data_IF_882395209856
#
_entry.id   IF_882395209856
#
_cell.length_a   1.000
_cell.length_b   1.000
_cell.length_c   1.000
_cell.angle_alpha   90.00
_cell.angle_beta   90.00
_cell.angle_gamma   90.00
#
_symmetry.space_group_name_H-M   'P 1'
#
loop_
_entity.id
_entity.type
_entity.pdbx_description
1 polymer ?
#
# COMPACT_ATOMS: atom_id res chain seq x y z
N UNK A 1 50.15 58.59 -63.69
CA UNK A 1 48.69 57.35 -64.24
C UNK A 1 49.99 55.97 -64.09
N UNK A 2 49.17 54.95 -63.64
CA UNK A 2 49.61 53.58 -63.78
C UNK A 2 48.61 53.03 -63.31
N UNK A 3 47.73 52.58 -63.37
CA UNK A 3 46.19 51.56 -62.83
C UNK A 3 46.62 50.68 -62.56
N UNK A 4 46.81 50.26 -61.08
CA UNK A 4 46.81 48.70 -61.11
C UNK A 4 45.30 48.21 -60.66
N UNK A 5 44.99 47.12 -61.97
CA UNK A 5 43.47 46.93 -62.06
C UNK A 5 43.68 45.15 -61.20
N UNK A 6 43.24 45.76 -60.08
CA UNK A 6 43.13 44.26 -58.37
C UNK A 6 41.64 43.09 -59.58
N UNK A 7 42.27 41.82 -59.85
CA UNK A 7 41.49 41.10 -60.21
C UNK A 7 41.11 40.51 -58.58
N UNK A 8 39.68 40.21 -58.31
CA UNK A 8 39.02 39.62 -57.51
C UNK A 8 38.78 38.64 -57.87
N UNK A 9 39.07 37.48 -58.01
CA UNK A 9 38.57 35.88 -57.93
C UNK A 9 37.57 35.88 -57.47
N UNK A 10 36.49 35.62 -57.23
CA UNK A 10 34.83 35.13 -56.49
C UNK A 10 34.75 33.89 -56.79
N UNK A 11 35.61 32.94 -55.79
CA UNK A 11 35.30 31.50 -55.86
C UNK A 11 34.10 31.28 -55.32
N UNK A 12 32.86 31.23 -56.00
CA UNK A 12 31.50 30.01 -55.69
C UNK A 12 32.08 29.15 -54.95
N UNK A 13 31.86 29.11 -53.54
CA UNK A 13 31.96 27.83 -52.69
C UNK A 13 30.66 26.80 -52.81
N UNK A 14 30.45 26.07 -53.49
CA UNK A 14 29.03 25.22 -53.50
C UNK A 14 29.42 24.44 -52.61
N UNK A 15 29.30 24.65 -51.54
CA UNK A 15 28.80 24.27 -49.85
C UNK A 15 27.93 22.72 -50.57
N UNK A 16 28.57 21.71 -51.00
CA UNK A 16 27.48 20.48 -50.82
C UNK A 16 26.84 19.94 -49.93
N UNK A 17 25.60 20.13 -49.59
CA UNK A 17 24.67 19.61 -48.69
C UNK A 17 24.81 18.26 -48.50
N UNK A 18 25.54 17.43 -47.36
CA UNK A 18 25.47 16.33 -47.11
C UNK A 18 24.17 15.70 -46.42
N UNK A 19 23.47 15.14 -46.91
CA UNK A 19 21.75 15.26 -46.76
C UNK A 19 22.12 13.54 -47.35
N UNK A 20 20.59 12.63 -46.52
CA UNK A 20 20.80 11.59 -47.00
C UNK A 20 20.14 11.49 -48.51
N UNK A 21 20.31 10.57 -49.20
CA UNK A 21 19.35 10.31 -50.83
C UNK A 21 18.60 9.26 -50.49
N UNK A 22 17.91 9.26 -51.31
CA UNK A 22 16.46 8.41 -51.46
C UNK A 22 15.96 8.27 -52.82
N UNK A 23 15.40 6.64 -53.21
CA UNK A 23 14.92 7.00 -54.43
C UNK A 23 13.64 7.42 -53.84
N UNK A 24 13.01 8.29 -54.96
CA UNK A 24 11.56 8.89 -55.21
C UNK A 24 11.04 8.75 -56.49
N UNK A 25 9.84 7.46 -56.67
CA UNK A 25 9.08 7.44 -57.24
C UNK A 25 7.64 6.70 -56.96
N UNK A 26 6.64 7.03 -57.72
CA UNK A 26 5.84 6.33 -57.52
C UNK A 26 4.97 5.69 -58.91
N UNK A 27 5.25 4.31 -58.93
CA UNK A 27 5.01 2.98 -59.49
C UNK A 27 3.91 1.97 -59.27
N UNK A 28 4.05 1.10 -60.41
CA UNK A 28 2.65 -0.30 -60.12
C UNK A 28 4.04 -1.51 -59.69
N UNK A 29 5.08 -1.66 -59.78
CA UNK A 29 5.97 -2.44 -59.33
C UNK A 29 7.26 -2.06 -59.01
N UNK A 30 8.11 -2.93 -58.20
CA UNK A 30 9.35 -2.47 -57.61
C UNK A 30 10.37 -1.61 -58.45
N UNK A 31 10.15 -2.97 -59.26
CA UNK A 31 11.25 -3.07 -60.39
C UNK A 31 10.90 -1.57 -61.29
N UNK A 32 9.84 -1.42 -61.58
CA UNK A 32 9.43 -0.10 -62.36
C UNK A 32 9.37 1.49 -61.61
N UNK A 33 9.70 1.40 -60.13
CA UNK A 33 9.55 2.36 -59.79
C UNK A 33 11.34 2.60 -59.38
N UNK A 34 11.91 1.63 -59.58
CA UNK A 34 13.55 1.81 -59.49
C UNK A 34 14.10 2.03 -60.43
N UNK A 35 13.40 1.52 -61.44
CA UNK A 35 14.43 1.96 -63.32
C UNK A 35 13.54 3.22 -63.75
N UNK A 36 13.36 3.97 -62.86
CA UNK A 36 12.49 5.47 -63.16
C UNK A 36 12.26 6.06 -62.21
N UNK A 37 12.92 5.81 -60.91
CA UNK A 37 13.57 6.94 -59.96
C UNK A 37 14.35 7.77 -59.81
N UNK A 38 13.75 8.96 -59.40
CA UNK A 38 14.55 10.28 -59.34
C UNK A 38 15.19 9.66 -57.82
N UNK A 39 16.12 10.31 -57.73
CA UNK A 39 17.23 10.78 -56.87
C UNK A 39 16.62 11.95 -56.06
N UNK A 40 16.79 11.86 -54.76
CA UNK A 40 15.73 13.06 -54.01
C UNK A 40 17.42 13.15 -53.01
N UNK A 41 17.79 14.02 -52.55
CA UNK A 41 18.56 14.42 -51.41
C UNK A 41 17.96 14.86 -50.44
N UNK A 42 17.29 14.04 -49.30
CA UNK A 42 16.35 14.34 -48.29
C UNK A 42 16.65 15.48 -47.52
N UNK A 43 15.50 16.42 -46.54
CA UNK A 43 16.11 17.54 -46.32
C UNK A 43 16.52 17.41 -44.66
N UNK A 44 16.99 17.97 -44.06
CA UNK A 44 17.32 18.24 -42.56
C UNK A 44 16.69 17.30 -41.38
N UNK A 45 15.07 17.52 -41.77
CA UNK A 45 14.55 16.87 -41.03
C UNK A 45 13.67 15.42 -41.61
N UNK A 46 14.46 15.01 -42.40
CA UNK A 46 14.20 13.89 -42.90
C UNK A 46 15.03 12.77 -43.54
N UNK A 47 15.58 12.45 -42.22
CA UNK A 47 16.50 11.41 -41.99
C UNK A 47 16.10 9.78 -42.23
N UNK A 48 15.35 9.41 -43.23
CA UNK A 48 14.90 8.06 -43.79
C UNK A 48 14.58 8.04 -45.17
N UNK A 49 14.44 6.63 -44.92
CA UNK A 49 13.63 6.77 -46.74
C UNK A 49 12.63 5.78 -46.21
N UNK A 50 12.02 6.29 -47.06
CA UNK A 50 10.20 4.93 -46.64
C UNK A 50 9.72 4.88 -48.31
N UNK A 51 9.69 2.68 -48.16
CA UNK A 51 9.13 2.49 -49.47
C UNK A 51 7.74 2.04 -49.08
N UNK A 52 6.44 2.40 -49.64
CA UNK A 52 5.14 1.94 -49.45
C UNK A 52 5.00 1.31 -50.38
N UNK A 53 4.17 -0.30 -50.43
CA UNK A 53 3.73 -1.05 -51.09
C UNK A 53 2.56 -2.14 -51.05
N UNK A 54 1.74 -1.12 -52.19
CA UNK A 54 -0.04 -2.07 -52.05
C UNK A 54 -0.14 -3.22 -52.69
N UNK A 55 -0.75 -4.28 -52.28
CA UNK A 55 -0.79 -5.33 -52.75
C UNK A 55 -2.18 -5.74 -52.92
N UNK A 56 -3.11 -5.99 -54.05
CA UNK A 56 -4.48 -6.95 -53.89
C UNK A 56 -4.47 -7.85 -54.42
N UNK A 57 -5.51 -8.60 -54.14
CA UNK A 57 -5.95 -9.99 -54.71
C UNK A 57 -6.80 -9.50 -55.63
N UNK A 58 -5.50 -10.58 -57.64
CA UNK A 58 -6.70 -10.52 -58.23
C UNK A 58 -6.89 -11.96 -59.14
N UNK A 59 -7.76 -12.59 -59.05
CA UNK A 59 -8.44 -14.14 -58.65
C UNK A 59 -6.79 -14.87 -58.18
N UNK A 60 -6.36 -15.47 -57.89
CA UNK A 60 -5.27 -16.90 -57.28
C UNK A 60 -3.96 -15.68 -56.88
N UNK A 61 -3.63 -14.83 -57.81
CA UNK A 61 -2.61 -14.06 -57.28
C UNK A 61 -2.78 -12.42 -57.21
N UNK A 62 -1.29 -12.64 -55.99
CA UNK A 62 -1.37 -11.09 -55.54
C UNK A 62 -0.42 -10.28 -56.50
N UNK A 63 -1.04 -8.81 -56.92
CA UNK A 63 -0.64 -8.60 -57.72
C UNK A 63 -0.63 -6.82 -57.06
N UNK A 64 1.02 -6.34 -57.32
CA UNK A 64 1.06 -5.25 -56.57
C UNK A 64 0.47 -3.90 -57.38
N UNK A 65 -0.37 -3.05 -56.59
CA UNK A 65 -1.08 -1.80 -57.62
C UNK A 65 -0.35 -0.71 -57.54
N UNK A 66 0.42 -0.64 -56.55
CA UNK A 66 1.18 0.86 -55.94
C UNK A 66 2.34 0.48 -55.34
N UNK A 67 3.90 1.20 -55.80
CA UNK A 67 4.73 1.41 -55.16
C UNK A 67 5.25 2.68 -55.01
N UNK A 68 5.16 3.91 -53.88
CA UNK A 68 6.13 4.71 -53.73
C UNK A 68 7.13 4.68 -52.71
N UNK A 69 8.26 5.56 -52.95
CA UNK A 69 9.76 5.50 -52.51
C UNK A 69 9.78 7.16 -52.08
N UNK A 70 10.22 7.47 -51.22
CA UNK A 70 10.22 9.13 -50.83
C UNK A 70 11.54 9.25 -49.36
N UNK A 71 11.94 10.74 -49.23
CA UNK A 71 12.07 10.78 -47.91
C UNK A 71 11.23 11.16 -47.18
N UNK A 72 11.25 10.67 -45.77
CA UNK A 72 10.36 10.79 -44.64
C UNK A 72 11.32 11.23 -43.29
N UNK A 73 10.74 12.03 -42.42
CA UNK A 73 10.94 12.08 -40.98
C UNK A 73 10.91 10.53 -40.21
N UNK A 74 12.28 10.29 -39.71
CA UNK A 74 12.31 9.27 -39.06
C UNK A 74 11.36 8.91 -37.97
N UNK A 75 10.87 9.65 -37.63
CA UNK A 75 9.57 9.21 -36.44
C UNK A 75 8.24 9.08 -37.15
N UNK A 76 7.72 9.89 -38.11
CA UNK A 76 6.86 9.52 -38.93
C UNK A 76 6.70 8.23 -39.79
N UNK A 77 8.10 7.72 -40.48
CA UNK A 77 8.75 6.92 -41.16
C UNK A 77 8.11 5.49 -40.22
N UNK A 78 8.85 5.54 -38.96
CA UNK A 78 8.67 4.54 -38.15
C UNK A 78 7.72 4.58 -37.60
N UNK A 79 6.12 5.14 -37.04
CA UNK A 79 5.01 5.89 -36.88
C UNK A 79 4.23 4.60 -37.89
N UNK A 80 4.48 4.78 -39.39
CA UNK A 80 4.31 4.43 -40.43
C UNK A 80 4.28 2.65 -40.75
N UNK A 81 5.77 2.41 -40.39
CA UNK A 81 6.22 1.11 -40.34
C UNK A 81 5.10 0.30 -39.04
N UNK A 82 5.18 0.78 -37.85
CA UNK A 82 4.01 0.32 -36.78
C UNK A 82 2.80 -0.32 -37.37
N UNK A 83 2.48 0.50 -38.14
CA UNK A 83 0.91 0.11 -38.88
C UNK A 83 1.06 -1.52 -39.24
N UNK A 84 1.76 -1.46 -39.90
CA UNK A 84 2.39 -2.94 -40.38
C UNK A 84 1.72 -4.41 -39.81
N UNK A 85 1.58 -4.01 -38.62
CA UNK A 85 1.05 -4.59 -37.51
C UNK A 85 -0.03 -4.78 -36.95
N UNK A 86 -0.59 -3.68 -37.22
CA UNK A 86 -2.01 -2.99 -36.88
C UNK A 86 -2.98 -4.60 -37.62
N UNK A 87 -4.31 -4.67 -36.63
CA UNK A 87 -4.76 -5.94 -37.22
C UNK A 87 -6.01 -4.93 -38.25
N UNK A 88 -6.06 -5.94 -39.50
CA UNK A 88 -6.86 -5.34 -40.54
C UNK A 88 -7.52 -6.77 -40.93
N UNK A 89 -8.96 -7.14 -40.92
CA UNK A 89 -9.63 -8.02 -41.15
C UNK A 89 -9.25 -9.46 -40.43
N UNK A 90 -8.50 -10.47 -40.81
CA UNK A 90 -8.31 -11.80 -40.60
C UNK A 90 -6.80 -11.87 -40.15
N UNK A 91 -5.43 -10.69 -40.64
CA UNK A 91 -4.02 -10.66 -40.40
C UNK A 91 -3.86 -9.10 -39.87
N UNK A 92 -2.71 -8.21 -40.54
CA UNK A 92 -2.34 -7.37 -40.07
C UNK A 92 -2.02 -6.79 -41.14
N UNK A 93 -1.73 -4.92 -41.69
CA UNK A 93 -2.17 -4.22 -42.35
C UNK A 93 -0.70 -4.59 -43.73
N UNK A 94 0.25 -5.10 -43.22
CA UNK A 94 1.22 -6.07 -44.12
C UNK A 94 1.12 -7.44 -43.78
N UNK A 95 1.07 -7.80 -45.20
CA UNK A 95 0.34 -9.13 -45.08
C UNK A 95 0.56 -9.58 -46.57
N UNK A 96 0.31 -11.20 -46.51
CA UNK A 96 0.68 -12.01 -48.02
C UNK A 96 -0.56 -13.08 -48.10
N UNK A 97 -1.71 -13.30 -47.44
CA UNK A 97 -2.69 -13.69 -47.36
C UNK A 97 -3.89 -13.28 -47.80
N UNK A 98 -4.47 -12.00 -47.76
CA UNK A 98 -5.56 -11.25 -47.58
C UNK A 98 -5.40 -10.00 -48.64
N UNK A 99 -6.22 -9.68 -49.94
CA UNK A 99 -6.73 -8.43 -50.52
C UNK A 99 -6.15 -7.20 -49.49
N UNK A 100 -5.55 -6.26 -50.27
CA UNK A 100 -5.83 -4.83 -49.86
C UNK A 100 -4.54 -4.62 -48.69
N UNK A 101 -3.31 -5.45 -49.11
CA UNK A 101 -2.41 -5.55 -47.93
C UNK A 101 -1.28 -4.18 -48.01
N UNK A 102 -0.98 -3.43 -46.92
CA UNK A 102 -0.12 -2.39 -47.58
C UNK A 102 0.98 -2.20 -46.57
N UNK A 103 2.03 -2.49 -47.18
CA UNK A 103 3.32 -2.89 -46.64
C UNK A 103 4.26 -1.34 -46.49
N UNK A 104 4.99 -1.18 -45.60
CA UNK A 104 5.60 -0.09 -45.55
C UNK A 104 7.16 -0.16 -44.69
N UNK A 105 8.14 0.32 -45.48
CA UNK A 105 9.65 0.12 -44.80
C UNK A 105 9.86 0.98 -44.61
N UNK A 106 10.82 1.40 -43.80
CA UNK A 106 12.00 2.33 -43.45
C UNK A 106 13.59 2.02 -43.21
N UNK A 107 14.03 2.89 -44.10
CA UNK A 107 15.55 2.53 -43.45
C UNK A 107 16.44 3.87 -43.90
N UNK A 108 18.09 4.00 -43.71
CA UNK A 108 18.64 5.27 -42.75
C UNK A 108 20.04 5.38 -43.25
N UNK A 109 20.31 4.22 -44.83
CA UNK A 109 21.76 4.58 -45.38
C UNK A 109 21.09 5.04 -46.66
N UNK A 110 21.95 5.31 -47.87
CA UNK A 110 21.89 6.46 -48.86
C UNK A 110 21.62 5.22 -49.78
N UNK A 111 20.33 5.12 -50.27
CA UNK A 111 19.75 4.63 -51.68
C UNK A 111 19.60 2.97 -51.22
N UNK A 112 19.07 3.08 -49.64
CA UNK A 112 18.79 2.07 -48.72
C UNK A 112 17.17 1.34 -49.12
N UNK A 113 16.10 2.20 -49.92
CA UNK A 113 15.02 2.07 -50.17
C UNK A 113 14.97 1.66 -51.42
N UNK A 114 15.96 0.86 -52.37
CA UNK A 114 16.33 0.36 -53.65
C UNK A 114 15.98 -0.86 -53.60
N UNK A 115 15.17 -1.80 -54.66
CA UNK A 115 15.26 -2.83 -54.65
C UNK A 115 13.86 -3.62 -53.64
N UNK A 116 13.43 -4.99 -53.37
CA UNK A 116 12.74 -5.70 -52.49
C UNK A 116 12.63 -4.58 -51.17
N UNK A 117 11.44 -5.57 -50.25
CA UNK A 117 11.35 -4.99 -49.15
C UNK A 117 12.09 -5.68 -48.36
N UNK A 118 12.51 -4.75 -47.52
CA UNK A 118 13.88 -5.12 -46.78
C UNK A 118 13.32 -5.95 -44.89
N UNK A 119 12.40 -5.57 -44.81
CA UNK A 119 11.72 -5.42 -43.09
C UNK A 119 10.36 -6.75 -42.97
N UNK A 120 10.51 -7.75 -43.86
CA UNK A 120 9.45 -8.71 -43.90
C UNK A 120 9.74 -9.97 -42.66
N UNK A 121 10.08 -9.53 -42.47
CA UNK A 121 10.40 -10.80 -40.97
C UNK A 121 9.82 -10.17 -39.78
N UNK A 122 8.51 -10.28 -39.37
CA UNK A 122 7.40 -9.27 -38.73
C UNK A 122 7.25 -9.78 -37.89
N UNK A 123 8.12 -10.66 -36.39
CA UNK A 123 8.06 -10.51 -35.06
C UNK A 123 7.44 -9.10 -34.79
N UNK A 124 6.28 -8.81 -33.99
CA UNK A 124 6.16 -7.40 -33.19
C UNK A 124 7.32 -7.37 -32.42
N UNK A 125 7.57 -5.49 -32.29
CA UNK A 125 9.32 -5.80 -31.11
C UNK A 125 8.20 -5.79 -29.77
N UNK A 126 8.88 -6.75 -29.25
CA UNK A 126 8.30 -7.39 -27.79
C UNK A 126 8.55 -6.07 -27.58
N UNK A 127 7.70 -5.44 -26.20
CA UNK A 127 8.65 -4.02 -26.02
C UNK A 127 9.39 -4.37 -24.79
N UNK A 128 10.72 -3.40 -24.86
CA UNK A 128 11.59 -3.30 -24.05
C UNK A 128 11.41 -3.44 -22.72
N UNK A 129 12.00 -4.58 -22.14
CA UNK A 129 11.59 -4.47 -21.04
C UNK A 129 11.77 -3.46 -19.63
N UNK A 130 10.88 -3.58 -18.85
CA UNK A 130 10.88 -2.24 -18.05
C UNK A 130 11.60 -2.84 -16.56
N UNK A 131 12.05 -2.07 -16.22
CA UNK A 131 12.53 -2.34 -14.14
C UNK A 131 11.53 -1.78 -13.75
N UNK A 132 11.53 -2.54 -12.53
CA UNK A 132 10.53 -2.54 -11.18
C UNK A 132 10.89 -1.13 -10.54
N UNK A 133 10.46 -0.57 -9.57
CA UNK A 133 9.98 -0.03 -8.63
C UNK A 133 11.43 -0.33 -7.56
N UNK A 134 12.18 0.30 -6.97
CA UNK A 134 13.35 -0.11 -5.99
C UNK A 134 12.20 -0.29 -4.65
N UNK A 135 12.38 -1.41 -4.31
CA UNK A 135 12.65 -2.10 -2.88
C UNK A 135 12.61 -1.15 -1.62
N UNK A 136 11.73 -1.11 -0.47
CA UNK A 136 12.19 0.10 0.71
C UNK A 136 13.54 -0.81 1.24
N UNK A 137 14.34 0.28 1.35
CA UNK A 137 15.76 0.72 1.99
C UNK A 137 16.38 -0.83 2.62
N UNK A 138 15.12 -0.69 3.66
CA UNK A 138 15.51 -1.79 4.72
C UNK A 138 13.97 -2.80 5.02
N UNK A 139 14.05 -3.89 5.56
CA UNK A 139 12.64 -4.76 5.65
C UNK A 139 12.57 -4.38 7.64
N UNK A 140 11.74 -4.03 7.79
CA UNK A 140 12.02 -3.57 9.38
C UNK A 140 11.63 -5.48 10.62
N UNK A 141 12.78 -5.29 11.29
CA UNK A 141 12.96 -6.53 11.54
C UNK A 141 13.19 -7.78 10.76
N UNK A 142 13.47 -7.92 9.74
CA UNK A 142 14.07 -8.39 8.42
C UNK A 142 14.98 -8.20 7.55
N UNK A 143 15.53 -8.91 6.76
CA UNK A 143 16.28 -9.01 5.81
C UNK A 143 15.79 -9.41 4.32
N UNK A 144 16.20 -8.59 3.18
CA UNK A 144 16.27 -9.29 2.30
C UNK A 144 16.83 -9.09 0.99
N UNK A 145 17.22 -9.66 0.20
CA UNK A 145 17.96 -9.72 -1.09
C UNK A 145 17.53 -10.04 -2.49
N UNK A 146 17.78 -9.39 -3.34
CA UNK A 146 17.22 -9.85 -4.51
C UNK A 146 18.51 -10.07 -5.73
N UNK A 147 18.30 -11.29 -7.06
CA UNK A 147 19.42 -11.98 -7.49
C UNK A 147 19.41 -10.52 -8.63
N UNK A 148 18.88 -9.56 -9.07
CA UNK A 148 19.17 -8.72 -9.94
C UNK A 148 18.95 -7.49 -9.50
N UNK A 149 18.62 -6.84 -8.57
CA UNK A 149 18.13 -5.40 -8.07
C UNK A 149 16.66 -5.44 -8.10
N UNK A 150 16.32 -4.44 -9.43
CA UNK A 150 15.11 -4.08 -9.23
C UNK A 150 14.88 -4.50 -11.48
N UNK A 151 15.59 -5.01 -11.53
CA UNK A 151 15.50 -5.71 -13.44
C UNK A 151 14.25 -6.74 -13.43
N UNK A 152 13.62 -6.78 -14.46
CA UNK A 152 13.30 -7.98 -15.02
C UNK A 152 13.80 -9.07 -15.12
N UNK A 153 13.31 -9.95 -14.26
CA UNK A 153 13.21 -11.24 -13.97
C UNK A 153 14.10 -11.29 -13.05
N UNK A 154 14.34 -10.22 -11.98
CA UNK A 154 14.83 -10.34 -10.93
C UNK A 154 13.85 -11.07 -9.60
N UNK A 155 14.36 -11.85 -8.74
CA UNK A 155 13.60 -12.13 -7.59
C UNK A 155 14.37 -12.13 -6.06
N UNK A 156 13.26 -11.17 -5.01
CA UNK A 156 13.58 -10.96 -4.26
C UNK A 156 13.08 -11.90 -3.30
N UNK A 157 13.93 -12.13 -2.14
CA UNK A 157 13.20 -13.05 -1.21
C UNK A 157 14.01 -12.19 0.26
N UNK A 158 13.00 -12.79 0.91
CA UNK A 158 12.40 -11.96 2.65
C UNK A 158 12.69 -12.73 3.49
N UNK A 159 12.86 -12.36 4.50
CA UNK A 159 12.89 -13.43 5.67
C UNK A 159 12.92 -12.61 7.00
N UNK A 160 12.21 -12.92 7.86
CA UNK A 160 12.25 -12.03 9.40
C UNK A 160 12.86 -12.43 10.67
N UNK A 161 13.21 -11.23 11.31
CA UNK A 161 14.24 -12.07 12.83
C UNK A 161 13.16 -12.17 13.67
N UNK A 162 14.04 -13.23 15.02
CA UNK A 162 12.98 -13.60 16.33
C UNK A 162 12.26 -14.28 15.99
N UNK A 163 10.62 -13.36 16.59
CA UNK A 163 9.67 -13.74 16.69
C UNK A 163 9.07 -13.10 15.54
N UNK A 164 9.67 -12.51 14.81
CA UNK A 164 8.14 -12.15 13.25
C UNK A 164 8.65 -12.96 12.17
N UNK A 165 7.57 -12.62 11.63
CA UNK A 165 7.29 -13.63 10.46
C UNK A 165 6.98 -12.92 9.18
N UNK A 166 7.59 -12.97 7.85
CA UNK A 166 6.33 -12.89 6.92
C UNK A 166 5.20 -12.83 6.59
N UNK A 167 4.91 -11.56 6.50
CA UNK A 167 2.98 -11.15 6.25
C UNK A 167 3.31 -10.30 4.89
N UNK A 168 2.10 -10.95 4.19
CA UNK A 168 1.20 -12.44 3.99
C UNK A 168 2.32 -13.40 3.81
N UNK A 169 2.37 -14.53 5.09
CA UNK A 169 2.97 -15.82 4.61
C UNK A 169 3.07 -16.54 3.27
N UNK A 170 2.09 -15.89 2.38
CA UNK A 170 2.54 -16.64 1.11
C UNK A 170 3.83 -16.03 0.21
N UNK A 171 3.85 -14.17 0.37
CA UNK A 171 4.49 -13.93 -0.12
C UNK A 171 6.12 -13.21 0.48
N UNK A 172 7.03 -14.76 0.43
CA UNK A 172 8.01 -15.25 0.87
C UNK A 172 9.33 -14.71 -0.11
N UNK A 173 8.90 -14.02 -1.44
CA UNK A 173 9.21 -13.53 -2.26
C UNK A 173 8.95 -12.73 -3.82
N UNK A 174 9.17 -12.02 -4.22
CA UNK A 174 8.48 -11.62 -5.30
C UNK A 174 9.40 -11.11 -6.14
N UNK A 175 8.64 -11.05 -7.62
CA UNK A 175 9.31 -10.79 -8.72
C UNK A 175 9.15 -9.96 -10.21
N UNK A 176 10.56 -9.12 -10.02
CA UNK A 176 10.02 -8.24 -10.88
C UNK A 176 9.55 -8.51 -12.78
N UNK A 177 8.28 -7.91 -13.35
CA UNK A 177 7.58 -8.39 -14.20
C UNK A 177 7.98 -7.65 -15.27
N UNK A 178 8.30 -8.53 -16.66
CA UNK A 178 8.36 -7.83 -17.90
C UNK A 178 8.13 -6.37 -17.79
N UNK A 179 6.56 -6.16 -17.18
CA UNK A 179 6.06 -4.86 -17.44
C UNK A 179 6.45 -3.60 -16.23
N UNK A 180 7.19 -4.00 -15.85
CA UNK A 180 7.71 -3.39 -14.79
C UNK A 180 7.26 -3.08 -13.38
N UNK A 181 6.21 -4.25 -12.84
CA UNK A 181 5.71 -4.09 -11.64
C UNK A 181 6.22 -5.29 -11.24
N UNK A 182 6.50 -5.52 -9.94
CA UNK A 182 6.50 -6.83 -8.73
C UNK A 182 4.99 -7.31 -8.91
N UNK A 183 5.33 -9.01 -9.16
CA UNK A 183 4.11 -9.82 -8.85
C UNK A 183 3.35 -9.74 -7.52
N UNK A 184 4.09 -9.57 -6.54
CA UNK A 184 3.62 -9.53 -5.34
C UNK A 184 4.24 -7.82 -4.57
N UNK A 185 3.61 -7.31 -3.74
CA UNK A 185 4.13 -6.10 -2.95
C UNK A 185 5.26 -6.40 -2.12
N UNK A 186 6.07 -5.64 -1.65
CA UNK A 186 6.98 -6.18 -0.44
C UNK A 186 6.60 -6.92 0.76
N UNK A 187 6.43 -7.60 1.62
CA UNK A 187 5.70 -8.03 2.88
C UNK A 187 5.98 -7.28 3.94
N UNK A 188 5.98 -7.80 4.74
CA UNK A 188 6.27 -6.82 6.04
C UNK A 188 6.81 -8.10 7.05
N UNK A 189 7.76 -7.67 8.33
CA UNK A 189 7.74 -8.89 9.17
C UNK A 189 6.71 -8.09 10.28
N UNK A 190 6.28 -9.15 10.70
CA UNK A 190 5.13 -9.15 11.71
C UNK A 190 4.66 -10.25 12.90
N UNK A 191 4.55 -9.93 13.83
CA UNK A 191 4.28 -10.80 15.20
C UNK A 191 2.87 -11.29 14.99
N UNK A 192 2.68 -12.41 16.04
CA UNK A 192 1.14 -12.71 16.11
C UNK A 192 0.27 -11.81 16.78
N UNK A 193 -0.65 -11.92 15.74
CA UNK A 193 -1.97 -10.88 16.59
C UNK A 193 -2.87 -12.09 16.70
N UNK A 194 -3.38 -11.70 17.99
CA UNK A 194 -3.56 -10.49 18.87
C UNK A 194 -2.33 -10.74 20.51
N UNK A 195 -1.60 -11.52 20.13
CA UNK A 195 -0.72 -11.51 21.18
C UNK A 195 0.08 -10.41 21.20
N UNK A 196 0.70 -9.60 20.11
CA UNK A 196 1.39 -8.81 20.10
C UNK A 196 0.99 -7.24 19.92
N UNK A 197 -0.61 -7.76 19.77
CA UNK A 197 -1.41 -6.37 19.75
C UNK A 197 -0.76 -5.01 20.21
N UNK A 198 -0.29 -3.58 19.55
CA UNK A 198 0.01 -2.63 20.16
C UNK A 198 -1.06 -1.68 20.51
N UNK A 199 -1.03 -1.21 21.59
CA UNK A 199 -2.20 -0.68 22.32
C UNK A 199 -1.79 -0.14 23.64
N UNK A 200 -2.00 1.25 24.21
CA UNK A 200 -2.31 1.77 25.78
C UNK A 200 -3.56 1.13 26.04
N UNK A 201 -3.56 0.85 26.84
CA UNK A 201 -5.09 0.31 27.63
C UNK A 201 -4.97 0.97 28.91
N UNK A 202 -6.54 1.94 29.24
CA UNK A 202 -6.83 2.58 30.64
C UNK A 202 -7.92 1.64 31.28
N UNK A 203 -7.61 1.31 32.19
CA UNK A 203 -8.53 0.34 32.52
C UNK A 203 -9.49 0.97 34.03
N UNK A 204 -10.71 1.07 33.77
CA UNK A 204 -11.53 1.74 35.26
C UNK A 204 -12.31 0.82 35.89
N UNK A 205 -11.94 0.85 37.34
CA UNK A 205 -12.73 -0.51 38.09
C UNK A 205 -13.81 -0.20 38.77
N UNK A 206 -15.16 -0.46 38.37
CA UNK A 206 -15.75 -0.39 39.80
C UNK A 206 -16.84 -1.39 40.10
N UNK A 207 -16.38 -1.83 41.76
CA UNK A 207 -17.45 -2.80 42.59
C UNK A 207 -18.25 -2.19 43.52
N UNK A 208 -19.83 -1.78 43.48
CA UNK A 208 -20.39 -1.79 44.29
C UNK A 208 -20.14 -2.72 45.78
N UNK A 209 -19.89 -3.81 45.72
CA UNK A 209 -20.03 -4.86 46.76
C UNK A 209 -18.60 -5.26 46.43
N UNK A 210 -18.10 -5.58 47.71
CA UNK A 210 -17.01 -6.89 48.21
C UNK A 210 -17.20 -8.23 47.11
N UNK A 211 -18.34 -8.56 47.43
CA UNK A 211 -18.87 -10.12 46.36
C UNK A 211 -18.69 -9.54 44.96
N UNK A 212 -19.13 -8.76 44.83
CA UNK A 212 -19.12 -7.96 43.33
C UNK A 212 -17.54 -8.10 42.53
N UNK A 213 -16.72 -7.73 43.70
CA UNK A 213 -15.02 -7.19 43.61
C UNK A 213 -14.76 -8.67 43.59
N UNK A 214 -14.98 -9.71 44.09
CA UNK A 214 -13.68 -10.71 44.26
C UNK A 214 -14.33 -11.78 42.75
N UNK A 215 -15.46 -11.47 42.62
CA UNK A 215 -15.82 -11.95 41.05
C UNK A 215 -15.18 -11.08 39.98
N UNK A 216 -15.17 -10.26 40.01
CA UNK A 216 -14.85 -9.03 38.71
C UNK A 216 -13.00 -9.66 38.71
N UNK A 217 -12.22 -9.80 39.59
CA UNK A 217 -11.08 -10.12 39.68
C UNK A 217 -11.11 -12.07 39.17
N UNK A 218 -11.94 -12.63 39.43
CA UNK A 218 -12.31 -13.85 38.46
C UNK A 218 -11.97 -13.48 37.55
N UNK A 219 -12.83 -12.93 36.89
CA UNK A 219 -13.03 -12.56 35.02
C UNK A 219 -11.82 -11.78 35.08
N UNK A 220 -11.38 -10.65 35.28
CA UNK A 220 -9.98 -10.42 34.95
C UNK A 220 -8.74 -11.16 34.48
N UNK A 221 -8.62 -11.94 35.64
CA UNK A 221 -7.30 -12.97 35.65
C UNK A 221 -7.63 -13.70 33.72
N UNK A 222 -8.59 -13.87 33.58
CA UNK A 222 -8.59 -14.75 32.23
C UNK A 222 -8.76 -13.87 30.69
N UNK A 223 -9.10 -12.08 31.05
CA UNK A 223 -8.98 -11.45 29.87
C UNK A 223 -7.79 -10.94 29.31
N UNK A 224 -6.65 -11.12 30.00
CA UNK A 224 -5.37 -10.78 29.42
C UNK A 224 -4.48 -11.87 29.06
N UNK A 225 -4.88 -13.56 29.23
CA UNK A 225 -4.20 -14.62 28.83
C UNK A 225 -4.34 -14.48 27.36
N UNK A 226 -2.77 -15.34 26.74
CA UNK A 226 -1.96 -14.67 25.74
C UNK A 226 -1.81 -13.05 24.94
N UNK A 227 -2.40 -12.42 26.18
CA UNK A 227 -1.56 -10.24 25.49
C UNK A 227 0.16 -10.34 26.27
N UNK A 228 0.64 -10.22 25.43
CA UNK A 228 2.35 -9.64 25.50
C UNK A 228 2.32 -7.96 26.10
N UNK A 229 2.32 -8.19 27.26
CA UNK A 229 3.25 -6.95 27.97
C UNK A 229 4.73 -6.29 27.24
N UNK A 230 4.64 -5.42 27.04
CA UNK A 230 5.95 -4.81 26.88
C UNK A 230 5.89 -3.65 25.60
N UNK A 231 7.70 -2.90 25.55
CA UNK A 231 7.34 -1.73 24.48
C UNK A 231 6.90 -1.66 23.09
N UNK A 232 6.88 -2.82 22.76
CA UNK A 232 6.17 -2.85 21.34
C UNK A 232 5.19 -3.94 21.01
N UNK A 233 4.20 -3.47 22.43
CA UNK A 233 2.81 -4.74 22.61
C UNK A 233 1.96 -4.18 22.96
N UNK A 234 1.19 -4.41 24.12
CA UNK A 234 0.18 -4.02 24.84
C UNK A 234 0.86 -3.32 26.53
N UNK A 235 0.58 -2.47 26.73
CA UNK A 235 0.56 -1.83 28.32
C UNK A 235 -0.90 -1.13 28.94
N UNK A 236 -0.93 -1.56 29.94
CA UNK A 236 -1.74 -1.27 30.68
C UNK A 236 -1.59 -0.06 32.10
N UNK A 237 -2.70 0.63 32.34
CA UNK A 237 -2.99 2.01 33.47
C UNK A 237 -4.36 0.93 34.01
N UNK A 238 -4.31 1.37 35.07
CA UNK A 238 -5.55 0.53 35.87
C UNK A 238 -5.74 1.63 37.22
N UNK A 239 -6.98 1.62 37.72
CA UNK A 239 -7.69 2.40 39.05
C UNK A 239 -8.71 1.80 39.00
N UNK A 240 -9.18 1.85 40.47
CA UNK A 240 -10.46 1.83 41.31
C UNK A 240 -10.86 3.22 41.29
N UNK A 241 -12.07 3.00 41.15
CA UNK A 241 -13.38 4.62 41.24
C UNK A 241 -14.80 4.30 41.56
N UNK A 242 -14.74 5.20 42.60
CA UNK A 242 -16.49 5.17 43.56
C UNK A 242 -16.86 6.89 42.95
N UNK A 243 -17.16 6.94 44.78
CA UNK A 243 -17.80 8.36 44.14
C UNK A 243 -16.37 9.85 44.06
N UNK A 244 -15.34 9.26 43.83
CA UNK A 244 -14.17 9.67 43.63
C UNK A 244 -13.22 8.55 42.83
N UNK A 245 -11.71 9.45 42.00
CA UNK A 245 -10.58 8.46 41.88
C UNK A 245 -10.21 7.94 43.07
N UNK A 246 -9.84 6.91 43.33
CA UNK A 246 -8.65 6.00 44.50
C UNK A 246 -7.84 5.88 44.16
N UNK A 247 -6.83 7.02 44.23
CA UNK A 247 -5.23 7.36 43.94
C UNK A 247 -4.16 6.23 44.42
N UNK A 248 -4.50 5.73 45.58
CA UNK A 248 -4.06 4.99 46.69
C UNK A 248 -3.90 3.41 45.33
N UNK A 249 -5.05 3.39 44.47
CA UNK A 249 -4.85 2.37 43.82
C UNK A 249 -4.61 2.41 42.21
N UNK A 250 -3.94 3.74 42.66
CA UNK A 250 -3.51 3.98 40.63
C UNK A 250 -2.24 3.34 40.24
N UNK A 251 -2.30 2.66 38.86
CA UNK A 251 -0.81 1.91 38.31
C UNK A 251 -0.93 3.00 37.55
N UNK A 252 0.06 3.27 36.90
CA UNK A 252 0.27 4.24 35.91
C UNK A 252 1.05 3.46 34.76
N UNK A 253 1.07 3.70 33.36
CA UNK A 253 2.35 2.86 32.91
C UNK A 253 3.50 2.90 33.26
N UNK A 254 4.03 3.92 33.51
CA UNK A 254 5.50 4.33 33.77
C UNK A 254 6.01 3.48 35.16
N UNK A 255 4.53 3.34 36.03
CA UNK A 255 4.91 2.19 37.13
C UNK A 255 5.52 0.71 37.13
N UNK A 256 4.28 0.14 36.02
CA UNK A 256 5.42 -0.85 35.76
C UNK A 256 6.49 -0.70 34.71
N UNK A 257 6.44 0.12 33.84
CA UNK A 257 7.39 -0.02 33.10
C UNK A 257 7.65 -0.99 31.98
N UNK A 258 6.82 -1.31 31.41
CA UNK A 258 6.98 -2.95 30.22
C UNK A 258 7.00 -3.67 31.15
N UNK A 259 6.97 -3.99 32.46
CA UNK A 259 7.36 -5.41 33.00
C UNK A 259 6.18 -6.22 33.74
N UNK A 260 5.85 -6.86 32.62
CA UNK A 260 4.81 -8.01 33.14
C UNK A 260 4.73 -8.31 34.83
N UNK A 261 5.50 -8.94 35.07
CA UNK A 261 6.42 -9.32 36.69
C UNK A 261 5.72 -8.41 37.64
N UNK A 262 5.98 -6.76 37.77
CA UNK A 262 6.23 -5.63 38.34
C UNK A 262 4.27 -5.23 38.39
N UNK A 263 3.59 -5.71 36.90
CA UNK A 263 2.58 -5.07 36.84
C UNK A 263 1.86 -5.95 37.92
N UNK A 264 1.98 -6.96 38.00
CA UNK A 264 0.98 -8.23 38.43
C UNK A 264 1.77 -7.75 39.91
N UNK A 265 2.94 -7.33 40.20
CA UNK A 265 2.98 -7.20 41.78
C UNK A 265 2.00 -5.76 42.46
N UNK A 266 2.36 -4.36 41.60
CA UNK A 266 1.45 -3.48 42.09
C UNK A 266 0.08 -4.11 41.77
N UNK A 267 -0.84 -4.87 41.07
CA UNK A 267 -2.09 -4.86 41.11
C UNK A 267 -2.09 -5.63 42.69
N UNK A 268 -1.56 -6.69 43.12
CA UNK A 268 -1.78 -7.46 43.96
C UNK A 268 -1.83 -6.88 45.61
N UNK A 269 -0.79 -5.58 45.52
CA UNK A 269 -0.53 -4.77 46.41
C UNK A 269 -1.51 -3.61 46.85
N UNK A 270 -2.56 -2.80 45.64
CA UNK A 270 -2.74 -1.87 45.52
C UNK A 270 -4.22 -2.20 45.20
N UNK A 271 -4.41 -3.52 44.15
CA UNK A 271 -6.03 -3.64 43.37
C UNK A 271 -6.91 -4.87 44.11
N UNK A 272 -6.01 -5.94 44.52
CA UNK A 272 -6.79 -6.88 45.31
C UNK A 272 -7.60 -6.46 46.95
N UNK A 273 -7.56 -5.36 47.82
CA UNK A 273 -7.99 -5.01 48.55
C UNK A 273 -8.34 -3.98 49.25
N UNK A 274 -9.40 -3.78 47.95
CA UNK A 274 -9.95 -2.25 48.21
C UNK A 274 -10.58 -2.41 49.70
N UNK A 275 -10.75 -1.00 49.77
CA UNK A 275 -11.33 -0.75 51.61
C UNK A 275 -12.80 0.24 50.87
N UNK A 276 -13.93 -0.93 51.09
CA UNK A 276 -15.26 -1.04 50.57
C UNK A 276 -15.81 0.32 51.54
N UNK A 277 -15.03 0.40 53.05
CA UNK A 277 -15.85 1.77 53.77
C UNK A 277 -16.01 3.05 53.46
N UNK A 278 -14.38 3.20 52.32
CA UNK A 278 -14.10 4.56 51.72
C UNK A 278 -14.66 4.92 50.42
N UNK A 279 -15.83 4.17 49.89
CA UNK A 279 -16.55 4.16 48.53
C UNK A 279 -17.68 5.43 48.54
N UNK A 280 -17.75 5.93 49.33
CA UNK A 280 -18.86 6.91 49.59
C UNK A 280 -20.64 6.77 48.69
N UNK A 281 -20.45 5.58 48.63
CA UNK A 281 -21.92 5.34 47.74
C UNK A 281 -22.37 5.69 46.72
N UNK A 282 -21.43 6.22 45.92
CA UNK A 282 -21.58 6.80 44.52
C UNK A 282 -20.61 6.07 43.41
N UNK A 283 -20.98 6.37 42.12
CA UNK A 283 -20.30 5.67 41.13
C UNK A 283 -20.20 6.65 39.91
N UNK A 284 -19.26 7.30 40.27
CA UNK A 284 -18.66 8.83 39.74
C UNK A 284 -18.14 8.45 38.48
N UNK A 285 -18.28 7.59 37.73
CA UNK A 285 -17.90 7.18 36.04
C UNK A 285 -17.73 8.19 35.09
N UNK A 286 -18.40 9.34 35.02
CA UNK A 286 -17.73 10.36 34.29
C UNK A 286 -16.56 11.10 34.95
N UNK A 287 -16.29 11.09 36.09
CA UNK A 287 -14.89 11.60 37.05
C UNK A 287 -14.02 10.59 36.45
N UNK A 288 -14.12 9.47 36.64
CA UNK A 288 -12.93 8.42 36.12
C UNK A 288 -12.77 8.77 34.57
N UNK A 289 -13.61 8.56 33.86
CA UNK A 289 -13.49 8.89 32.52
C UNK A 289 -12.51 10.20 32.20
N UNK A 290 -12.82 11.25 32.97
CA UNK A 290 -11.44 12.44 32.57
C UNK A 290 -10.59 12.03 33.34
N UNK A 291 -10.57 11.82 34.36
CA UNK A 291 -9.04 11.57 34.67
C UNK A 291 -8.03 10.96 33.76
N UNK A 292 -8.81 9.64 33.44
CA UNK A 292 -8.15 8.87 31.88
C UNK A 292 -7.62 9.80 31.19
N UNK A 293 -8.53 10.84 30.23
CA UNK A 293 -7.99 11.66 29.06
C UNK A 293 -7.36 12.45 29.29
N UNK A 294 -7.35 12.91 30.76
CA UNK A 294 -6.71 14.35 31.17
C UNK A 294 -5.71 14.15 31.92
N UNK A 295 -5.23 12.65 32.53
CA UNK A 295 -3.56 12.30 32.79
C UNK A 295 -2.80 10.90 32.43
N UNK A 296 -3.82 9.85 31.86
CA UNK A 296 -2.95 8.75 32.37
C UNK A 296 -2.77 8.34 30.83
N UNK A 297 -3.27 8.89 29.61
CA UNK A 297 -3.22 9.08 28.46
C UNK A 297 -1.77 10.29 27.93
N UNK A 298 -0.81 10.62 29.20
CA UNK A 298 -0.12 11.51 28.89
C UNK A 298 1.25 10.87 29.45
N UNK A 299 2.04 11.48 28.06
CA UNK A 299 3.74 10.67 28.33
C UNK A 299 4.25 10.88 29.36
N UNK A 300 4.59 12.09 30.47
CA UNK A 300 4.62 12.39 31.33
C UNK A 300 4.39 11.10 32.46
N UNK A 301 3.30 10.06 32.88
CA UNK A 301 2.89 9.10 33.14
C UNK A 301 3.27 7.72 32.03
N UNK A 302 3.56 7.45 31.87
CA UNK A 302 3.91 6.78 30.61
C UNK A 302 3.31 6.43 29.69
N UNK A 303 2.49 6.69 29.12
CA UNK A 303 1.31 6.65 28.19
C UNK A 303 2.65 6.85 26.45
N UNK A 304 2.72 6.07 25.77
CA UNK A 304 2.91 5.75 24.21
C UNK A 304 2.17 7.83 23.62
N UNK A 305 3.35 8.23 22.71
CA UNK A 305 2.66 8.98 21.49
C UNK A 305 1.41 8.63 21.01
N UNK A 306 0.89 9.76 20.24
CA UNK A 306 -0.31 9.41 19.22
C UNK A 306 -0.23 8.29 18.36
N UNK A 307 1.28 7.62 17.80
CA UNK A 307 0.68 6.49 16.70
C UNK A 307 0.75 5.43 17.59
N UNK A 308 0.27 5.12 18.80
CA UNK A 308 -0.05 4.13 19.55
C UNK A 308 -1.58 4.03 19.59
N UNK A 309 -2.51 3.27 19.46
CA UNK A 309 -4.07 2.84 19.61
C UNK A 309 -4.35 3.07 21.17
N UNK A 310 -5.30 4.30 21.81
CA UNK A 310 -5.34 4.15 22.94
C UNK A 310 -6.68 3.36 23.20
N UNK A 311 -6.93 2.66 24.13
CA UNK A 311 -8.33 1.78 24.18
C UNK A 311 -8.61 2.04 26.03
N UNK A 312 -9.90 2.37 26.09
CA UNK A 312 -10.19 2.57 27.41
C UNK A 312 -11.22 1.68 27.78
N UNK A 313 -10.92 0.96 29.10
CA UNK A 313 -12.02 -0.15 29.52
C UNK A 313 -12.95 0.33 30.35
N UNK A 314 -14.24 0.17 30.50
CA UNK A 314 -15.11 1.15 31.69
C UNK A 314 -15.63 -0.49 32.19
N UNK A 315 -15.08 -1.21 33.46
CA UNK A 315 -15.47 -2.32 33.97
C UNK A 315 -15.99 -1.77 35.15
N UNK A 316 -17.82 -1.56 35.64
CA UNK A 316 -18.45 -1.78 36.59
C UNK A 316 -19.83 -2.49 36.58
N UNK A 317 -20.57 -2.25 37.55
CA UNK A 317 -21.33 -3.47 38.02
C UNK A 317 -22.88 -2.69 38.00
N UNK A 318 -22.42 -1.39 38.08
CA UNK A 318 -23.66 -0.24 38.38
C UNK A 318 -23.79 1.00 37.60
N UNK A 319 -24.92 1.48 37.17
CA UNK A 319 -25.03 2.70 36.66
C UNK A 319 -24.17 4.33 37.15
N UNK A 320 -23.92 5.18 36.48
CA UNK A 320 -23.57 6.18 37.06
C UNK A 320 -24.04 7.06 37.35
N UNK A 321 -23.62 7.85 38.42
CA UNK A 321 -24.65 9.34 39.39
C UNK A 321 -24.12 9.99 38.63
N UNK A 322 -23.53 10.11 37.37
CA UNK A 322 -23.10 11.29 36.37
C UNK A 322 -23.86 11.35 35.18
N UNK A 323 -23.97 12.34 34.52
CA UNK A 323 -24.26 12.46 32.80
C UNK A 323 -22.54 12.47 32.41
N UNK A 324 -23.04 11.29 31.50
CA UNK A 324 -21.87 10.43 31.03
C UNK A 324 -21.48 10.76 29.35
N UNK A 325 -22.57 11.61 28.47
CA UNK A 325 -22.72 12.43 27.17
C UNK A 325 -21.31 12.88 26.83
N UNK A 326 -20.50 14.15 28.11
CA UNK A 326 -19.53 15.16 27.55
C UNK A 326 -18.57 14.53 27.98
N UNK A 327 -18.46 13.24 28.62
CA UNK A 327 -17.08 12.26 28.94
C UNK A 327 -16.66 11.29 27.88
N UNK A 328 -17.62 10.68 27.34
CA UNK A 328 -17.73 9.69 26.46
C UNK A 328 -17.00 10.43 25.03
N UNK A 329 -18.24 11.88 24.63
CA UNK A 329 -17.68 12.42 23.39
C UNK A 329 -16.34 12.92 23.49
N UNK A 330 -15.79 13.44 24.68
CA UNK A 330 -14.60 13.46 24.70
C UNK A 330 -13.49 12.50 24.62
N UNK A 331 -13.76 11.70 25.20
CA UNK A 331 -12.77 10.27 24.76
C UNK A 331 -12.49 10.21 23.12
N UNK A 332 -13.96 9.81 22.64
CA UNK A 332 -14.17 9.59 21.34
C UNK A 332 -12.94 10.82 20.21
N UNK A 333 -13.08 12.31 20.55
CA UNK A 333 -12.82 13.13 20.03
C UNK A 333 -11.23 13.44 20.18
N UNK A 334 -10.67 12.64 21.39
CA UNK A 334 -9.27 12.29 20.85
C UNK A 334 -8.84 11.27 20.85
N UNK A 335 -9.81 10.68 20.35
CA UNK A 335 -9.13 9.09 19.43
C UNK A 335 -9.00 7.82 19.90
N UNK A 336 -9.83 8.04 21.34
CA UNK A 336 -9.99 6.70 22.26
C UNK A 336 -10.55 5.64 22.16
N UNK A 337 -10.30 4.68 21.98
CA UNK A 337 -11.32 3.47 21.44
C UNK A 337 -12.17 3.36 22.82
N UNK A 338 -13.41 3.45 23.04
CA UNK A 338 -13.96 3.18 24.65
C UNK A 338 -14.74 1.86 24.17
N UNK A 339 -14.54 0.67 25.20
CA UNK A 339 -15.21 -0.69 25.51
C UNK A 339 -15.91 -0.59 26.65
N UNK A 340 -17.11 -1.17 27.51
CA UNK A 340 -17.85 -0.88 28.53
C UNK A 340 -18.16 -2.03 28.57
N UNK A 341 -17.79 -2.98 29.93
CA UNK A 341 -17.68 -4.56 30.26
C UNK A 341 -18.75 -4.59 31.62
N UNK A 342 -20.34 -3.92 31.55
CA UNK A 342 -20.84 -4.26 32.35
C UNK A 342 -21.08 -5.16 32.83
N UNK A 343 -20.61 -5.61 34.59
CA UNK A 343 -20.65 -7.05 34.89
C UNK A 343 -22.04 -7.19 35.69
N UNK A 344 -22.81 -8.55 35.54
CA UNK A 344 -24.14 -8.34 36.83
C UNK A 344 -23.80 -9.69 37.59
N UNK A 345 -24.71 -9.27 38.55
CA UNK A 345 -24.50 -10.69 39.76
C UNK A 345 -26.04 -10.37 40.25
N UNK A 346 -27.03 -9.40 40.19
CA UNK A 346 -27.98 -9.31 40.66
C UNK A 346 -29.06 -8.71 39.13
N UNK A 347 -30.48 -8.68 39.40
CA UNK A 347 -31.52 -7.80 38.70
C UNK A 347 -31.45 -6.53 38.62
N UNK A 348 -29.72 -5.80 38.05
CA UNK A 348 -29.81 -4.40 37.83
C UNK A 348 -29.70 -4.50 36.62
N UNK A 349 -30.52 -3.19 36.16
CA UNK A 349 -30.68 -3.22 34.61
C UNK A 349 -29.85 -1.68 34.61
N UNK A 350 -28.62 -2.17 33.48
CA UNK A 350 -28.24 -0.83 33.36
C UNK A 350 -29.23 0.00 32.69
N UNK A 351 -28.68 1.42 32.17
CA UNK A 351 -29.00 2.44 31.18
C UNK A 351 -28.44 2.56 30.14
N UNK A 352 -29.57 1.77 29.20
CA UNK A 352 -28.80 1.93 27.78
C UNK A 352 -28.54 2.85 27.07
N UNK A 353 -28.77 4.05 27.16
CA UNK A 353 -28.22 5.51 27.32
C UNK A 353 -26.85 5.67 27.61
N UNK A 354 -27.13 5.33 28.88
CA UNK A 354 -25.82 5.44 29.96
C UNK A 354 -24.63 4.46 28.75
N UNK A 355 -24.58 3.62 29.05
CA UNK A 355 -23.89 2.37 28.09
C UNK A 355 -23.14 3.00 27.00
N UNK A 356 -24.31 3.65 26.14
CA UNK A 356 -24.22 4.13 24.56
C UNK A 356 -23.20 5.11 24.91
N UNK A 357 -23.58 6.31 25.98
CA UNK A 357 -23.13 7.43 26.13
C UNK A 357 -21.18 7.24 26.42
N UNK A 358 -20.76 6.04 27.14
CA UNK A 358 -19.82 5.66 27.37
C UNK A 358 -18.89 5.29 26.01
N UNK A 359 -19.54 4.22 25.66
CA UNK A 359 -19.16 3.45 24.33
C UNK A 359 -19.12 3.99 23.03
N UNK A 360 -19.86 4.59 22.87
CA UNK A 360 -20.24 5.43 21.78
C UNK A 360 -20.93 4.64 20.43
N UNK A 361 -20.54 2.90 20.80
CA UNK A 361 -20.94 2.14 19.44
C UNK A 361 -21.51 0.82 20.32
N UNK A 362 -22.23 0.12 19.73
CA UNK A 362 -23.18 -0.93 20.33
C UNK A 362 -22.30 -2.54 20.41
N UNK A 363 -21.61 -2.13 19.43
CA UNK A 363 -20.53 -3.66 19.81
C UNK A 363 -19.34 -3.06 20.36
N UNK A 364 -19.73 -2.01 20.66
CA UNK A 364 -18.52 -1.74 22.12
C UNK A 364 -18.72 -1.97 23.38
N UNK A 365 -19.69 -2.70 23.49
CA UNK A 365 -20.88 -2.85 24.92
C UNK A 365 -20.16 -4.71 24.96
N UNK A 366 -19.81 -5.22 26.11
CA UNK A 366 -19.57 -6.80 26.26
C UNK A 366 -20.36 -6.44 27.38
N UNK A 367 -21.68 -7.50 27.51
CA UNK A 367 -22.19 -7.85 28.50
C UNK A 367 -22.04 -9.10 29.18
N UNK A 368 -21.40 -9.60 30.22
CA UNK A 368 -21.37 -10.10 30.98
C UNK A 368 -22.76 -11.39 31.48
N UNK A 369 -23.16 -11.71 30.62
CA UNK A 369 -24.34 -12.73 31.33
C UNK A 369 -24.04 -13.89 31.12
N UNK A 370 -23.12 -14.62 30.56
CA UNK A 370 -22.41 -16.00 30.61
C UNK A 370 -21.08 -16.43 31.59
N UNK A 371 -20.39 -17.59 32.05
CA UNK A 371 -20.01 -18.25 32.40
C UNK A 371 -18.70 -17.50 31.62
N UNK A 372 -17.16 -16.81 32.61
CA UNK A 372 -15.90 -16.59 32.72
C UNK A 372 -15.49 -16.76 31.19
N UNK A 373 -15.42 -17.89 30.35
CA UNK A 373 -15.18 -18.54 29.04
C UNK A 373 -15.61 -17.67 28.32
N UNK A 374 -17.02 -17.80 27.88
CA UNK A 374 -17.75 -17.07 26.83
C UNK A 374 -17.31 -15.43 26.56
N UNK A 375 -17.66 -14.62 27.64
CA UNK A 375 -16.85 -13.13 27.32
C UNK A 375 -15.38 -12.79 27.03
N UNK A 376 -14.63 -13.89 27.36
CA UNK A 376 -12.79 -13.52 26.68
C UNK A 376 -13.19 -14.05 25.59
N UNK A 377 -13.47 -15.06 25.09
CA UNK A 377 -13.78 -15.54 23.31
C UNK A 377 -14.46 -14.35 22.67
N UNK A 378 -15.72 -13.89 23.09
CA UNK A 378 -16.43 -12.73 22.09
C UNK A 378 -15.22 -11.56 22.72
N UNK A 379 -14.90 -10.68 23.15
CA UNK A 379 -13.56 -9.80 23.20
C UNK A 379 -12.52 -10.48 22.23
N UNK A 380 -12.14 -11.46 22.39
CA UNK A 380 -10.78 -11.83 21.76
C UNK A 380 -11.38 -11.59 20.06
N UNK A 381 -12.16 -12.89 19.84
CA UNK A 381 -12.87 -12.77 18.96
C UNK A 381 -12.87 -11.08 17.86
N UNK A 382 -13.84 -10.37 18.77
CA UNK A 382 -14.14 -9.02 18.22
C UNK A 382 -12.41 -8.25 17.78
N UNK A 383 -11.64 -8.06 19.12
CA UNK A 383 -10.64 -7.34 18.73
C UNK A 383 -9.95 -7.95 17.61
N UNK A 384 -9.75 -9.30 17.58
CA UNK A 384 -8.96 -10.06 16.51
C UNK A 384 -9.35 -9.48 15.20
N UNK A 385 -10.60 -8.99 14.90
CA UNK A 385 -11.41 -9.14 13.53
C UNK A 385 -11.35 -7.42 13.47
N UNK A 386 -11.10 -6.68 14.38
CA UNK A 386 -11.17 -5.22 14.35
C UNK A 386 -9.25 -4.43 14.21
N UNK A 387 -8.34 -5.41 14.91
CA UNK A 387 -6.87 -4.82 14.84
C UNK A 387 -6.32 -6.03 14.09
N UNK A 388 -6.18 -7.08 13.96
CA UNK A 388 -5.46 -8.08 12.80
C UNK A 388 -5.98 -8.40 11.92
N UNK A 389 -6.47 -7.68 11.05
CA UNK A 389 -6.80 -8.21 9.45
C UNK A 389 -5.58 -7.61 8.98
N UNK A 390 -4.77 -6.89 9.42
CA UNK A 390 -3.38 -6.02 8.26
C UNK A 390 -2.25 -6.24 9.62
N UNK A 391 -1.70 -7.13 10.16
CA UNK A 391 -0.71 -6.96 10.91
C UNK A 391 0.69 -5.96 10.38
N UNK A 392 0.52 -5.49 9.50
CA UNK A 392 1.73 -5.04 9.42
C UNK A 392 1.00 -3.36 9.53
N UNK A 393 0.17 -3.28 9.91
CA UNK A 393 0.08 -2.04 10.54
C UNK A 393 0.54 -1.50 12.15
N UNK A 394 0.95 -2.49 12.18
CA UNK A 394 1.14 -2.24 13.58
C UNK A 394 2.88 -2.84 14.00
N UNK A 395 3.56 -2.73 12.82
CA UNK A 395 4.99 -2.66 12.70
C UNK A 395 5.87 -1.72 12.97
N UNK A 396 5.65 -1.35 13.82
CA UNK A 396 6.93 -0.03 14.27
C UNK A 396 7.82 -0.42 15.63
#
# INVERSE_FOLDING_TARGET
MKMIFGFVIVVSLVVATEGLQCLRCKGKSIEECDRYAGLETCSFDQASCETEVRKVRIGYKFKVIHVSKQCKQTQACKANQVQNYMISGESTQCNDDQSNSVCRCCCVDDLCNEGPLTCTDFKPPQPEPKSCPTQKPALFRGEYSCTDGHNPGSVCSYECNEEYNVFPAAVSSNTCLRNGSWDAPMPCCARHCPTYLLHDTVRLYHASSKENWEKLLELEASVDIGIKHGRDSSQASIFFFSDRVHEETLITFKDADFNKEKFIQLFRERMLNIDFSKTGNKVNTATAVWYAINYLYKTKVGARDSTVPKILSIITDSNSDQDLRSAGEAARRDGILTYVYPFKLDDVTFDQKQLMDMAGQQDHIFSVNGGDGELNKKITEYWTSQFCNNPCNHVF
#
